data_IF_906520266838
#
_entry.id   IF_906520266838
#
_cell.length_a   1.000
_cell.length_b   1.000
_cell.length_c   1.000
_cell.angle_alpha   90.00
_cell.angle_beta   90.00
_cell.angle_gamma   90.00
#
_symmetry.space_group_name_H-M   'P 1'
#
loop_
_entity.id
_entity.type
_entity.pdbx_description
1 polymer ?
#
# COMPACT_ATOMS: atom_id res chain seq x y z
N UNK A 1 16.45 17.60 3.31
CA UNK A 1 17.80 17.26 3.99
C UNK A 1 17.66 17.07 5.76
N UNK A 2 17.42 18.21 5.65
CA UNK A 2 18.03 18.33 7.12
C UNK A 2 16.71 17.70 8.29
N UNK A 3 14.95 17.88 7.57
CA UNK A 3 14.22 17.37 8.11
C UNK A 3 14.09 15.86 8.32
N UNK A 4 14.67 15.07 6.79
CA UNK A 4 15.04 13.77 7.11
C UNK A 4 15.73 13.12 7.98
N UNK A 5 16.95 13.78 7.92
CA UNK A 5 18.02 13.57 9.19
C UNK A 5 17.16 13.38 10.72
N UNK A 6 16.44 14.60 10.99
CA UNK A 6 15.77 14.54 12.08
C UNK A 6 14.84 13.25 12.05
N UNK A 7 13.89 13.06 11.33
CA UNK A 7 13.02 11.94 11.07
C UNK A 7 13.72 10.57 11.60
N UNK A 8 15.12 10.67 10.63
CA UNK A 8 15.38 9.43 11.33
C UNK A 8 16.00 9.03 12.52
N UNK A 9 16.74 9.99 13.14
CA UNK A 9 16.68 9.95 14.51
C UNK A 9 15.36 10.21 15.54
N UNK A 10 14.80 10.79 15.63
CA UNK A 10 13.64 11.05 16.43
C UNK A 10 12.21 10.00 16.28
N UNK A 11 12.11 9.40 15.09
CA UNK A 11 11.39 8.75 14.55
C UNK A 11 11.67 6.88 14.02
N UNK A 12 12.18 6.99 12.96
CA UNK A 12 12.69 5.83 12.58
C UNK A 12 13.45 4.98 13.56
N UNK A 13 14.46 5.81 13.90
CA UNK A 13 16.03 4.79 14.83
C UNK A 13 14.83 4.45 16.30
N UNK A 14 14.22 5.07 16.80
CA UNK A 14 13.21 4.99 17.85
C UNK A 14 12.55 3.01 17.52
N UNK A 15 12.05 3.44 16.23
CA UNK A 15 11.03 2.50 15.67
C UNK A 15 11.77 1.34 15.91
N UNK A 16 12.63 1.15 15.29
CA UNK A 16 13.80 -0.07 15.08
C UNK A 16 13.66 -1.04 16.60
N UNK A 17 13.49 0.07 17.92
CA UNK A 17 13.91 -0.14 19.12
C UNK A 17 12.50 -0.55 20.22
N UNK A 18 11.35 -0.48 19.40
CA UNK A 18 9.97 -1.19 19.57
C UNK A 18 8.92 0.44 20.43
N UNK A 19 10.04 1.91 19.95
CA UNK A 19 8.99 2.60 20.27
C UNK A 19 8.39 3.57 19.00
N UNK A 20 7.41 3.47 19.41
CA UNK A 20 6.45 4.15 18.35
C UNK A 20 5.99 5.36 18.58
N UNK A 21 5.28 5.92 17.39
CA UNK A 21 4.10 7.36 17.52
C UNK A 21 4.50 8.36 18.68
N UNK A 22 5.90 8.94 18.71
CA UNK A 22 5.68 9.53 19.77
C UNK A 22 5.54 11.01 19.71
N UNK A 23 5.07 11.69 20.18
CA UNK A 23 4.45 13.19 19.90
C UNK A 23 5.60 13.96 18.92
N UNK A 24 7.11 14.02 19.37
CA UNK A 24 8.01 14.37 18.35
C UNK A 24 7.97 13.98 17.02
N UNK A 25 8.06 12.40 17.23
CA UNK A 25 7.92 11.83 15.99
C UNK A 25 6.86 11.76 15.14
N UNK A 26 5.67 12.09 14.97
CA UNK A 26 4.38 12.19 14.78
C UNK A 26 4.45 13.34 14.55
N UNK A 27 5.11 14.58 14.94
CA UNK A 27 5.10 16.00 13.98
C UNK A 27 5.84 16.31 13.18
N UNK A 28 7.22 15.41 13.33
CA UNK A 28 7.93 15.17 12.22
C UNK A 28 7.70 14.39 10.53
N UNK A 29 6.49 13.46 10.93
CA UNK A 29 6.18 12.39 10.12
C UNK A 29 5.08 13.50 9.44
N UNK A 30 3.85 14.20 10.02
CA UNK A 30 3.36 15.26 9.42
C UNK A 30 3.91 16.61 8.89
N UNK A 31 4.76 16.81 8.87
CA UNK A 31 6.02 17.86 8.39
C UNK A 31 6.43 17.07 6.92
N UNK A 32 7.17 15.99 6.97
CA UNK A 32 7.61 15.20 5.47
C UNK A 32 6.43 14.89 4.59
N UNK A 33 5.15 14.65 5.17
CA UNK A 33 3.87 14.71 4.07
C UNK A 33 3.35 15.87 3.96
N UNK A 34 3.88 17.20 3.99
CA UNK A 34 3.48 17.89 4.13
C UNK A 34 4.46 18.60 2.85
N UNK A 35 5.22 18.29 3.12
CA UNK A 35 6.69 18.83 2.08
C UNK A 35 6.09 18.11 0.92
N UNK A 36 6.19 16.61 1.15
CA UNK A 36 5.94 15.75 -0.13
C UNK A 36 4.16 15.96 -0.50
N UNK A 37 3.94 16.07 -0.11
CA UNK A 37 2.48 16.64 -0.72
C UNK A 37 2.27 18.28 -1.51
N UNK A 38 3.04 18.92 -1.22
CA UNK A 38 3.62 19.94 -1.89
C UNK A 38 4.57 19.81 -3.20
N UNK A 39 5.40 18.66 -2.92
CA UNK A 39 6.18 18.66 -4.14
C UNK A 39 5.31 17.64 -5.21
N UNK A 40 4.72 16.32 -4.44
CA UNK A 40 3.76 16.59 -5.67
C UNK A 40 2.69 16.84 -6.46
N UNK A 41 2.07 18.29 -5.77
CA UNK A 41 1.34 19.16 -6.68
C UNK A 41 1.93 19.92 -7.45
N UNK A 42 3.45 20.75 -7.19
CA UNK A 42 4.09 21.06 -7.88
C UNK A 42 4.90 20.55 -9.21
N UNK A 43 4.83 19.16 -9.18
CA UNK A 43 5.30 18.14 -9.90
C UNK A 43 4.22 17.70 -10.98
N UNK A 44 2.61 17.78 -10.46
CA UNK A 44 1.83 17.30 -11.28
C UNK A 44 1.32 18.90 -12.20
N UNK A 45 1.44 19.71 -11.32
CA UNK A 45 1.65 21.21 -12.43
C UNK A 45 2.62 21.31 -13.05
N UNK A 46 4.20 21.23 -13.25
CA UNK A 46 5.00 21.35 -14.00
C UNK A 46 4.49 19.86 -15.22
N UNK A 47 3.67 18.93 -15.32
CA UNK A 47 3.63 17.85 -16.12
C UNK A 47 2.55 18.41 -17.52
N UNK A 48 1.56 18.95 -16.22
CA UNK A 48 0.16 19.99 -17.24
C UNK A 48 0.94 21.10 -18.19
N UNK A 49 1.90 21.61 -17.69
CA UNK A 49 2.11 22.85 -18.25
C UNK A 49 3.17 22.58 -19.37
N UNK A 50 4.10 21.55 -19.32
CA UNK A 50 5.23 20.60 -20.02
C UNK A 50 4.63 19.52 -20.63
N UNK A 51 3.75 19.43 -20.69
CA UNK A 51 2.86 17.98 -21.68
C UNK A 51 3.33 17.48 -22.60
N UNK A 52 4.07 18.00 -23.64
CA UNK A 52 4.97 17.40 -24.65
C UNK A 52 6.25 17.29 -24.67
N UNK A 53 6.75 17.30 -23.15
CA UNK A 53 8.02 17.18 -22.65
C UNK A 53 8.38 15.61 -22.46
N UNK A 54 9.67 14.84 -22.53
CA UNK A 54 9.96 13.74 -21.79
C UNK A 54 10.59 13.87 -20.55
N UNK A 55 10.78 14.98 -20.27
CA UNK A 55 10.80 15.14 -18.68
C UNK A 55 9.67 14.69 -18.44
N UNK A 56 8.74 15.53 -18.53
CA UNK A 56 7.31 15.18 -17.96
C UNK A 56 6.95 14.02 -17.94
N UNK A 57 7.23 12.73 -18.33
CA UNK A 57 6.80 11.34 -18.77
C UNK A 57 7.82 10.79 -17.59
N UNK A 58 9.22 11.37 -17.67
CA UNK A 58 10.30 10.87 -16.40
C UNK A 58 9.43 10.98 -14.85
N UNK A 59 9.15 12.48 -15.07
CA UNK A 59 8.41 12.52 -13.81
C UNK A 59 7.51 12.07 -13.17
N UNK A 60 6.27 12.01 -14.28
CA UNK A 60 5.01 11.04 -14.33
C UNK A 60 5.25 9.73 -13.88
N UNK A 61 6.23 9.32 -14.12
CA UNK A 61 6.46 7.44 -13.69
C UNK A 61 7.02 7.71 -12.14
N UNK A 62 7.96 9.00 -12.29
CA UNK A 62 8.36 9.22 -10.93
C UNK A 62 7.24 9.13 -9.92
N UNK A 63 6.23 10.27 -10.00
CA UNK A 63 5.28 10.61 -9.14
C UNK A 63 4.19 9.23 -8.77
N UNK A 64 4.23 8.53 -10.05
CA UNK A 64 3.46 7.12 -9.60
C UNK A 64 3.81 6.15 -8.88
N UNK A 65 5.26 5.54 -8.93
CA UNK A 65 5.98 5.06 -8.17
C UNK A 65 5.81 5.62 -6.97
N UNK A 66 5.41 6.29 -6.52
CA UNK A 66 6.10 7.41 -5.71
C UNK A 66 5.12 6.35 -4.17
N UNK A 67 6.05 5.41 -3.23
CA UNK A 67 4.99 4.19 -2.64
C UNK A 67 4.20 5.19 -1.98
N UNK A 68 4.06 6.77 -1.52
CA UNK A 68 3.07 6.75 -1.02
C UNK A 68 2.07 7.82 -1.86
N UNK A 69 1.97 8.00 -2.83
CA UNK A 69 0.40 8.73 -3.72
C UNK A 69 -0.19 8.69 -3.55
N UNK A 70 -1.20 9.77 -2.97
CA UNK A 70 -2.25 9.58 -2.59
C UNK A 70 -3.34 9.86 -3.84
N UNK A 71 -2.61 10.03 -4.81
CA UNK A 71 -3.70 9.96 -6.46
C UNK A 71 -4.74 8.78 -6.28
N UNK A 72 -5.86 9.51 -6.83
CA UNK A 72 -7.40 8.87 -7.03
C UNK A 72 -7.18 8.26 -8.30
N UNK A 73 -7.93 7.29 -8.78
CA UNK A 73 -7.97 6.80 -10.17
C UNK A 73 -8.19 8.22 -10.98
N UNK A 74 -8.74 9.19 -10.78
CA UNK A 74 -9.35 10.39 -12.06
C UNK A 74 -8.11 10.99 -11.80
N UNK A 75 -7.18 10.69 -10.59
CA UNK A 75 -6.00 11.86 -10.81
C UNK A 75 -5.23 11.15 -11.58
N UNK A 76 -4.37 9.78 -11.39
CA UNK A 76 -4.00 9.10 -12.07
C UNK A 76 -4.40 9.38 -14.11
N UNK A 77 -5.62 9.13 -14.47
CA UNK A 77 -6.09 9.45 -15.71
C UNK A 77 -5.90 10.21 -16.26
N UNK A 78 -6.46 11.53 -15.72
CA UNK A 78 -6.23 12.64 -15.84
C UNK A 78 -4.45 13.27 -16.30
N UNK A 79 -4.05 12.09 -15.47
CA UNK A 79 -2.57 13.00 -15.69
C UNK A 79 -2.21 12.22 -17.22
N UNK A 80 -2.12 10.63 -17.24
CA UNK A 80 -2.18 9.76 -18.20
C UNK A 80 -2.48 10.49 -19.49
N UNK A 81 -4.14 10.66 -19.35
CA UNK A 81 -4.45 11.86 -20.73
C UNK A 81 -4.25 13.03 -20.84
N UNK A 82 -3.54 13.73 -19.95
CA UNK A 82 -3.05 15.12 -20.41
C UNK A 82 -1.56 14.96 -21.37
N UNK A 83 -1.27 14.35 -21.42
CA UNK A 83 0.31 14.25 -22.94
C UNK A 83 -0.38 14.25 -23.60
N UNK A 84 0.52 14.71 -24.85
CA UNK A 84 0.04 15.53 -26.16
C UNK A 84 0.34 13.85 -27.08
N UNK A 85 -0.46 13.85 -28.55
CA UNK A 85 0.09 12.49 -29.13
C UNK A 85 1.06 12.18 -29.12
N UNK A 86 2.06 13.07 -29.83
CA UNK A 86 3.56 12.85 -29.85
C UNK A 86 3.97 12.05 -28.71
N UNK A 87 3.50 12.48 -26.97
CA UNK A 87 4.38 11.56 -26.11
C UNK A 87 3.61 9.98 -26.35
N UNK A 88 2.45 10.05 -26.45
CA UNK A 88 1.25 8.95 -26.05
C UNK A 88 1.96 7.92 -27.02
N UNK A 89 2.90 8.50 -28.01
CA UNK A 89 3.41 7.20 -28.79
C UNK A 89 4.86 7.16 -28.55
N UNK A 90 5.67 7.61 -27.62
CA UNK A 90 6.89 7.44 -27.26
C UNK A 90 7.48 6.14 -27.04
N UNK A 91 8.13 5.50 -26.76
CA UNK A 91 8.88 4.52 -26.52
C UNK A 91 8.27 4.18 -24.86
N UNK A 92 9.14 4.88 -23.83
CA UNK A 92 8.85 5.11 -22.52
C UNK A 92 7.65 5.47 -22.13
N UNK A 93 6.27 5.72 -23.23
CA UNK A 93 5.05 5.74 -22.68
C UNK A 93 4.80 4.48 -22.29
N UNK A 94 4.91 3.56 -22.63
CA UNK A 94 4.54 1.87 -22.20
C UNK A 94 4.75 1.81 -21.06
N UNK A 95 6.04 2.33 -20.40
CA UNK A 95 6.51 1.60 -19.09
C UNK A 95 5.59 2.83 -18.15
N UNK A 96 5.49 4.32 -18.34
CA UNK A 96 4.59 5.31 -17.79
C UNK A 96 3.11 4.22 -17.88
N UNK A 97 3.02 3.60 -18.83
CA UNK A 97 1.36 3.13 -18.75
C UNK A 97 1.12 2.16 -17.80
N UNK A 98 1.84 1.20 -17.71
CA UNK A 98 2.23 -0.08 -16.95
C UNK A 98 2.41 0.46 -15.08
N UNK A 99 2.96 1.60 -15.45
CA UNK A 99 2.78 1.88 -13.94
C UNK A 99 1.89 3.08 -13.30
N UNK A 100 0.99 3.33 -14.02
CA UNK A 100 -0.40 3.70 -14.11
C UNK A 100 -1.50 2.90 -13.84
N UNK A 101 -1.05 1.58 -14.63
CA UNK A 101 -1.87 0.26 -14.60
C UNK A 101 -2.24 -0.22 -13.03
N UNK A 102 -0.89 -0.61 -12.34
CA UNK A 102 -0.20 -0.62 -11.23
C UNK A 102 -1.05 0.15 -10.21
N UNK A 103 -0.56 1.28 -10.13
CA UNK A 103 -1.25 1.86 -9.32
C UNK A 103 -2.69 2.42 -9.07
N UNK A 104 -3.41 1.95 -10.10
CA UNK A 104 -4.74 2.19 -10.24
C UNK A 104 -5.11 0.97 -9.42
N UNK A 105 -4.97 -0.17 -9.28
CA UNK A 105 -5.39 -1.11 -7.96
C UNK A 105 -4.57 -0.48 -6.84
N UNK A 106 -3.75 0.31 -6.21
CA UNK A 106 -4.14 0.38 -4.73
C UNK A 106 -4.28 2.24 -4.60
N UNK A 107 -4.59 2.82 -5.98
CA UNK A 107 -5.89 3.74 -5.38
C UNK A 107 -6.85 4.02 -5.01
N UNK A 108 -7.10 5.29 -4.82
CA UNK A 108 -8.72 4.96 -4.34
C UNK A 108 -9.47 5.71 -5.10
N UNK A 109 -10.61 4.92 -5.31
CA UNK A 109 -11.54 4.56 -6.39
C UNK A 109 -11.36 3.36 -7.18
N UNK A 110 -10.24 2.80 -6.89
CA UNK A 110 -9.63 1.95 -7.62
C UNK A 110 -9.74 0.11 -6.97
N UNK A 111 -10.01 -0.74 -7.33
CA UNK A 111 -10.62 -1.67 -7.16
C UNK A 111 -9.21 -3.19 -6.65
N UNK A 112 -9.59 -4.05 -6.18
CA UNK A 112 -8.63 -5.15 -5.20
C UNK A 112 -8.34 -5.89 -6.41
N UNK A 113 -7.30 -6.96 -6.41
CA UNK A 113 -6.91 -7.42 -7.42
C UNK A 113 -6.59 -8.85 -6.88
N UNK A 114 -7.62 -9.60 -7.67
CA UNK A 114 -7.93 -10.98 -7.44
C UNK A 114 -6.55 -12.07 -7.82
N UNK A 115 -5.82 -12.21 -6.42
CA UNK A 115 -4.77 -13.17 -6.77
C UNK A 115 -5.10 -14.23 -6.23
N UNK A 116 -4.20 -15.86 -6.33
CA UNK A 116 -4.03 -16.83 -5.49
C UNK A 116 -2.97 -17.22 -4.48
N UNK A 117 -3.33 -17.03 -3.18
CA UNK A 117 -2.80 -17.57 -1.84
C UNK A 117 -3.18 -18.70 -1.66
N UNK A 118 -2.00 -18.77 -0.42
CA UNK A 118 -2.77 -20.10 0.36
C UNK A 118 -2.80 -19.65 1.70
N UNK A 119 -4.09 -20.46 1.89
CA UNK A 119 -4.48 -20.78 3.46
C UNK A 119 -4.00 -21.00 4.28
N UNK A 120 -4.61 -20.76 5.84
CA UNK A 120 -3.96 -22.09 6.88
C UNK A 120 -3.93 -23.27 6.63
N UNK A 121 -4.76 -24.29 5.80
CA UNK A 121 -5.10 -25.55 5.39
C UNK A 121 -3.69 -25.46 4.33
N UNK A 122 -3.08 -24.70 3.64
CA UNK A 122 -2.45 -24.87 2.57
C UNK A 122 -2.96 -24.88 0.84
N UNK A 123 -4.26 -24.71 0.98
CA UNK A 123 -4.83 -24.70 -0.25
C UNK A 123 -4.84 -23.45 -0.91
N UNK A 124 -4.69 -23.61 -2.24
CA UNK A 124 -4.59 -22.10 -3.42
C UNK A 124 -6.00 -21.39 -3.27
N UNK A 125 -5.96 -20.31 -2.52
CA UNK A 125 -7.25 -20.19 -2.76
C UNK A 125 -7.53 -18.90 -3.05
N UNK A 126 -7.98 -18.21 -4.26
CA UNK A 126 -8.26 -16.45 -4.80
C UNK A 126 -8.93 -15.93 -3.93
N UNK A 127 -8.03 -14.66 -3.70
CA UNK A 127 -8.84 -13.62 -2.66
C UNK A 127 -9.92 -12.88 -2.45
N UNK A 128 -10.27 -13.49 -3.82
CA UNK A 128 -12.04 -12.98 -3.67
C UNK A 128 -12.87 -14.09 -2.91
N UNK A 129 -12.43 -15.08 -2.48
CA UNK A 129 -13.33 -16.25 -1.77
C UNK A 129 -13.11 -15.50 -0.51
N UNK A 130 -12.20 -14.87 0.23
CA UNK A 130 -12.27 -14.00 1.33
C UNK A 130 -13.21 -12.63 1.91
N UNK A 131 -13.22 -12.07 0.38
CA UNK A 131 -13.84 -10.74 0.44
C UNK A 131 -15.25 -10.94 0.82
N UNK A 132 -15.80 -10.26 1.74
CA UNK A 132 -17.70 -10.35 1.97
C UNK A 132 -18.49 -8.71 1.22
N UNK A 133 -19.04 -9.77 0.24
CA UNK A 133 -19.85 -8.73 -0.32
C UNK A 133 -20.48 -7.40 0.19
N UNK A 134 -20.72 -5.84 0.58
CA UNK A 134 -21.55 -5.62 1.06
C UNK A 134 -21.07 -4.99 2.80
N UNK A 135 -20.02 -5.49 3.10
CA UNK A 135 -19.11 -4.94 4.00
C UNK A 135 -17.86 -4.18 3.47
N UNK A 136 -17.66 -3.89 4.69
CA UNK A 136 -15.76 -2.51 4.11
C UNK A 136 -15.08 -4.03 4.51
N UNK A 137 -13.92 -3.91 3.82
CA UNK A 137 -13.33 -5.56 3.73
C UNK A 137 -11.89 -4.49 3.96
N UNK A 138 -11.05 -4.95 4.89
CA UNK A 138 -9.78 -4.33 4.96
C UNK A 138 -8.56 -5.79 4.75
N UNK A 139 -7.49 -5.65 3.60
CA UNK A 139 -6.63 -6.01 3.67
C UNK A 139 -5.33 -5.33 4.04
N UNK A 140 -4.79 -6.47 5.11
CA UNK A 140 -3.51 -6.07 6.26
C UNK A 140 -2.37 -6.45 5.48
N UNK A 141 -1.27 -6.16 4.80
CA UNK A 141 0.06 -6.78 4.64
C UNK A 141 0.74 -6.86 5.83
N UNK A 142 1.65 -7.96 5.91
CA UNK A 142 2.58 -7.86 7.14
C UNK A 142 3.69 -8.92 6.63
N UNK A 143 4.07 -9.66 7.70
CA UNK A 143 4.97 -10.67 7.54
C UNK A 143 5.25 -11.11 9.25
N UNK A 144 5.97 -12.28 9.30
CA UNK A 144 6.17 -13.16 10.88
C UNK A 144 7.79 -12.10 11.60
N UNK A 145 8.47 -11.71 10.46
CA UNK A 145 9.45 -10.87 10.54
C UNK A 145 9.54 -9.48 11.25
N UNK A 146 8.37 -9.17 10.80
CA UNK A 146 7.96 -7.16 11.17
C UNK A 146 7.89 -7.51 12.22
N UNK A 147 8.87 -6.95 12.82
CA UNK A 147 8.10 -6.43 14.43
C UNK A 147 7.40 -5.42 14.38
N UNK A 148 7.09 -3.78 13.60
CA UNK A 148 6.25 -3.34 13.68
C UNK A 148 4.92 -3.97 13.30
N UNK A 149 4.86 -5.14 12.37
CA UNK A 149 3.48 -5.19 12.43
C UNK A 149 2.84 -6.20 13.51
N UNK A 150 3.67 -6.87 14.49
CA UNK A 150 3.20 -7.41 14.98
C UNK A 150 3.02 -6.97 16.19
N UNK A 151 3.64 -5.73 16.78
CA UNK A 151 3.03 -4.63 17.62
C UNK A 151 2.20 -4.28 17.35
N UNK A 152 1.12 -4.24 16.00
CA UNK A 152 -0.07 -3.69 15.87
C UNK A 152 -1.15 -4.84 16.00
N UNK A 153 -0.41 -6.06 15.91
CA UNK A 153 -2.08 -7.23 15.93
C UNK A 153 -2.89 -6.89 17.32
N UNK A 154 -2.16 -6.52 18.63
CA UNK A 154 -2.96 -6.15 19.71
C UNK A 154 -4.64 -5.11 19.19
N UNK A 155 -3.79 -3.60 18.58
CA UNK A 155 -4.86 -3.33 17.89
C UNK A 155 -5.69 -3.78 16.48
N UNK A 156 -5.12 -4.56 16.08
CA UNK A 156 -6.16 -5.66 14.68
C UNK A 156 -7.07 -6.08 15.73
N UNK A 157 -6.89 -6.89 16.52
CA UNK A 157 -7.78 -7.65 16.98
C UNK A 157 -8.88 -7.06 17.90
N UNK A 158 -8.64 -5.98 18.68
CA UNK A 158 -9.55 -5.06 19.38
C UNK A 158 -10.51 -4.37 18.27
N UNK A 159 -9.73 -4.31 16.54
CA UNK A 159 -10.39 -3.91 15.57
C UNK A 159 -11.37 -4.93 15.11
N UNK A 160 -10.91 -6.18 15.28
CA UNK A 160 -12.05 -7.05 14.65
C UNK A 160 -12.93 -7.36 15.58
N UNK A 161 -12.96 -7.12 17.24
CA UNK A 161 -14.22 -7.77 18.16
C UNK A 161 -14.54 -6.39 18.11
N UNK A 162 -14.60 -5.58 18.01
CA UNK A 162 -15.44 -4.19 17.53
C UNK A 162 -16.29 -3.71 16.74
N UNK A 163 -15.93 -3.89 15.66
CA UNK A 163 -16.07 -3.36 14.37
C UNK A 163 -17.63 -4.42 13.71
N UNK A 164 -17.28 -5.82 14.49
CA UNK A 164 -18.85 -6.55 13.86
C UNK A 164 -18.75 -6.81 12.72
N UNK A 165 -20.63 -6.99 12.21
CA UNK A 165 -20.72 -7.79 10.82
C UNK A 165 -20.49 -7.07 9.54
N UNK A 166 -20.05 -6.14 9.99
CA UNK A 166 -20.20 -5.19 8.61
C UNK A 166 -18.07 -4.74 8.12
N UNK A 167 -17.52 -5.09 8.72
CA UNK A 167 -16.32 -5.68 8.57
C UNK A 167 -15.67 -6.50 8.07
N UNK A 168 -14.62 -6.71 7.44
CA UNK A 168 -13.92 -8.49 7.59
C UNK A 168 -12.84 -7.35 7.19
N UNK A 169 -12.19 -8.60 7.73
CA UNK A 169 -10.34 -7.93 8.08
C UNK A 169 -9.73 -9.98 7.28
N UNK A 170 -8.70 -9.58 6.37
CA UNK A 170 -7.77 -10.22 5.80
C UNK A 170 -6.27 -9.88 6.08
N UNK A 171 -5.40 -10.47 6.93
CA UNK A 171 -4.10 -10.41 6.58
C UNK A 171 -3.71 -11.35 6.20
N UNK A 172 -3.07 -10.59 4.88
CA UNK A 172 -1.85 -11.11 3.69
C UNK A 172 -0.63 -11.06 4.02
N UNK A 173 -0.37 -12.10 4.44
CA UNK A 173 1.89 -12.69 4.80
C UNK A 173 2.45 -12.53 3.28
N UNK A 174 3.85 -12.01 3.40
CA UNK A 174 4.70 -11.70 2.49
C UNK A 174 5.87 -12.96 3.26
N UNK A 175 5.46 -13.56 4.05
CA UNK A 175 6.70 -14.74 4.33
C UNK A 175 7.14 -15.57 3.22
N UNK A 176 7.93 -16.09 3.30
CA UNK A 176 9.11 -17.09 2.17
C UNK A 176 8.65 -18.24 2.85
N UNK A 177 8.19 -18.83 4.17
CA UNK A 177 8.37 -19.83 4.77
C UNK A 177 6.69 -19.97 5.15
N UNK A 178 6.25 -21.19 5.10
CA UNK A 178 5.19 -21.44 5.70
C UNK A 178 4.68 -21.61 7.01
N UNK A 179 5.89 -22.01 8.00
CA UNK A 179 6.11 -22.43 9.22
C UNK A 179 6.40 -21.42 9.66
N UNK A 180 6.86 -20.15 9.46
CA UNK A 180 7.26 -19.36 10.11
C UNK A 180 5.60 -18.43 9.88
N UNK A 181 5.04 -18.07 8.56
CA UNK A 181 3.72 -17.75 9.29
C UNK A 181 2.55 -18.10 9.84
N UNK A 182 2.45 -19.63 9.85
CA UNK A 182 1.70 -19.84 10.95
C UNK A 182 1.88 -20.42 11.88
N UNK A 183 2.76 -20.15 12.59
CA UNK A 183 3.85 -19.94 14.22
C UNK A 183 3.41 -18.59 14.15
N UNK A 184 3.41 -17.71 13.66
CA UNK A 184 3.51 -16.13 14.01
C UNK A 184 1.80 -16.09 14.65
N UNK A 185 1.18 -16.69 12.99
CA UNK A 185 -0.53 -16.61 13.59
C UNK A 185 -0.85 -17.33 14.58
N UNK A 186 -0.31 -17.93 14.95
CA UNK A 186 -0.79 -18.92 16.29
C UNK A 186 -0.17 -18.23 17.55
N UNK A 187 1.07 -17.99 17.74
CA UNK A 187 1.81 -16.56 18.59
C UNK A 187 0.95 -15.44 19.06
N UNK A 188 0.55 -14.94 17.80
CA UNK A 188 -0.23 -13.64 18.34
C UNK A 188 -1.71 -13.91 18.08
N UNK A 189 -2.59 -15.13 18.26
CA UNK A 189 -3.84 -15.47 18.37
C UNK A 189 -4.62 -14.67 17.35
N UNK A 190 -4.25 -14.78 16.07
CA UNK A 190 -5.04 -13.56 14.86
C UNK A 190 -6.38 -14.81 14.65
N UNK A 191 -7.50 -14.20 14.65
CA UNK A 191 -9.01 -15.46 14.56
C UNK A 191 -9.14 -14.52 13.52
N UNK A 192 -8.95 -13.82 12.50
CA UNK A 192 -9.07 -13.17 11.12
C UNK A 192 -8.67 -13.96 9.93
N UNK A 193 -9.28 -13.80 8.62
CA UNK A 193 -9.01 -14.56 7.28
C UNK A 193 -7.21 -14.51 7.69
N UNK A 194 -6.77 -15.37 7.19
CA UNK A 194 -4.86 -15.17 6.99
C UNK A 194 -4.59 -16.15 5.58
N UNK A 195 -3.74 -15.22 4.60
CA UNK A 195 -3.26 -15.59 3.85
C UNK A 195 -2.05 -15.29 3.63
N UNK A 196 -1.33 -16.07 2.76
CA UNK A 196 -0.14 -16.22 2.36
C UNK A 196 0.32 -15.88 0.87
N UNK A 197 1.13 -15.34 0.12
CA UNK A 197 1.82 -15.76 -1.40
C UNK A 197 2.96 -16.79 -0.78
N UNK A 198 3.96 -17.18 0.10
CA UNK A 198 4.99 -17.45 -0.12
C UNK A 198 6.10 -17.18 -1.07
N UNK A 199 6.28 -15.76 -1.58
CA UNK A 199 7.33 -15.24 -2.30
C UNK A 199 8.05 -14.08 -1.93
N UNK A 200 7.69 -13.37 -1.05
CA UNK A 200 8.18 -12.52 -0.33
C UNK A 200 8.00 -11.49 -1.26
N UNK A 201 9.28 -10.30 -0.81
CA UNK A 201 8.88 -9.27 -1.70
C UNK A 201 8.99 -8.76 -2.98
N UNK A 202 9.06 -10.19 -3.76
CA UNK A 202 9.28 -10.68 -5.11
C UNK A 202 8.24 -11.04 -6.08
N UNK A 203 6.95 -11.24 -4.67
CA UNK A 203 6.20 -12.18 -4.75
C UNK A 203 4.43 -11.28 -5.70
N UNK A 204 3.46 -11.90 -6.17
CA UNK A 204 2.64 -11.19 -6.38
C UNK A 204 1.50 -10.55 -5.88
N UNK A 205 2.14 -10.46 -4.18
CA UNK A 205 1.55 -9.73 -3.21
C UNK A 205 2.43 -8.06 -3.48
N UNK A 206 3.26 -8.26 -3.08
CA UNK A 206 4.30 -7.14 -3.44
C UNK A 206 4.23 -6.42 -4.63
N UNK A 207 3.89 -6.86 -5.89
CA UNK A 207 3.88 -5.99 -7.15
C UNK A 207 2.61 -5.91 -7.39
N UNK A 208 1.75 -6.41 -7.26
CA UNK A 208 0.51 -6.04 -8.26
C UNK A 208 -0.48 -4.85 -6.47
N UNK A 209 0.35 -5.46 -5.23
CA UNK A 209 -0.41 -4.15 -4.31
C UNK A 209 0.66 -3.39 -4.04
N UNK A 210 1.64 -3.25 -4.88
CA UNK A 210 2.78 -1.82 -4.85
C UNK A 210 3.30 -2.02 -3.00
N UNK A 211 3.62 -3.24 -2.20
CA UNK A 211 3.87 -3.28 -0.88
C UNK A 211 5.37 -3.71 -1.24
N UNK A 212 5.93 -1.96 -0.83
CA UNK A 212 7.06 -2.01 -0.41
C UNK A 212 7.72 -2.14 0.55
N UNK A 213 6.88 -1.99 1.52
CA UNK A 213 7.17 -2.32 3.01
C UNK A 213 5.75 -2.43 4.10
N UNK A 214 6.01 -3.30 5.08
CA UNK A 214 5.28 -3.58 5.92
C UNK A 214 5.41 -3.33 6.96
N UNK A 215 4.44 -2.79 7.80
CA UNK A 215 3.26 -2.95 7.82
C UNK A 215 2.63 -1.95 6.59
N UNK A 216 1.34 -2.17 5.82
CA UNK A 216 1.01 -1.86 4.84
C UNK A 216 -1.18 -2.24 4.72
N UNK A 217 -2.20 -1.21 4.70
CA UNK A 217 -3.13 -1.93 4.73
C UNK A 217 -3.87 -1.26 3.51
N UNK A 218 -4.81 -1.70 3.27
CA UNK A 218 -5.84 -1.24 1.75
C UNK A 218 -7.32 -1.44 2.86
N UNK A 219 -8.07 -0.33 2.41
CA UNK A 219 -9.50 -0.69 3.42
C UNK A 219 -10.80 -0.69 2.15
N UNK A 220 -11.74 -1.58 1.47
CA UNK A 220 -12.78 -1.11 0.50
C UNK A 220 -13.73 -1.07 0.99
N UNK A 221 -14.29 0.00 0.69
CA UNK A 221 -16.04 0.46 0.67
C UNK A 221 -17.16 -1.05 0.62
N UNK A 222 -18.09 -1.34 0.75
CA UNK A 222 -18.74 -2.42 0.60
C UNK A 222 -19.19 -2.63 -1.10
N UNK A 223 -18.69 -1.44 -1.65
CA UNK A 223 -19.44 -1.60 -3.31
C UNK A 223 -17.56 -2.57 -4.04
N UNK A 224 -16.79 -2.65 -3.03
CA UNK A 224 -15.39 -2.85 -3.47
C UNK A 224 -14.52 -2.22 -3.92
N UNK A 225 -15.02 -0.94 -3.56
CA UNK A 225 -14.00 0.09 -3.72
C UNK A 225 -13.03 0.78 -2.85
N UNK A 226 -11.57 0.90 -3.35
CA UNK A 226 -10.43 1.35 -2.70
C UNK A 226 -11.10 2.66 -1.55
N UNK A 227 -11.36 2.93 -0.59
CA UNK A 227 -11.53 4.26 0.17
C UNK A 227 -9.92 4.93 0.63
N UNK A 228 -9.52 4.25 1.24
CA UNK A 228 -8.02 4.08 2.21
C UNK A 228 -7.29 3.16 1.60
N UNK A 229 -5.98 3.38 1.21
CA UNK A 229 -4.52 2.68 1.17
C UNK A 229 -3.75 3.38 1.66
N UNK A 230 -2.49 2.98 2.54
CA UNK A 230 -1.21 3.70 2.88
C UNK A 230 -0.80 3.19 4.12
N UNK A 231 0.24 3.07 4.31
CA UNK A 231 1.02 2.72 5.46
C UNK A 231 0.83 4.44 6.72
N UNK A 232 0.80 3.70 8.19
CA UNK A 232 0.49 4.40 9.05
C UNK A 232 1.81 5.69 9.11
#
# INVERSE_FOLDING_TARGET
TALWNEYLKVYHVPALDGIFNTEKGMKIVRELNRVKARLNEATGEFIKVHNNSVVSLLLANNLLNSTRSEMTVEEIDGLMNGFTPALQNASMMGDVKKTAERMRCVARGGTYHDIVLKNLKGENVPLSEYMKPGAYNMLEFWASWCSPCRGEIPHLRHLYEVCGKDFNMISVSIDERDTDWKKAVQEEGMQWHQLCDQKGRKGPVAIEYQVSGVPYCIVLDPEGKIVCGGVR
#
